data_IF_429726170250
#
_entry.id   IF_429726170250
#
_cell.length_a   1.000
_cell.length_b   1.000
_cell.length_c   1.000
_cell.angle_alpha   90.00
_cell.angle_beta   90.00
_cell.angle_gamma   90.00
#
_symmetry.space_group_name_H-M   'P 1'
#
loop_
_entity.id
_entity.type
_entity.pdbx_description
1 polymer ?
#
# COMPACT_ATOMS: atom_id res chain seq x y z
N UNK A 1 -11.14 -22.19 6.79
CA UNK A 1 -9.68 -22.06 6.04
C UNK A 1 -9.27 -21.26 7.16
N UNK A 2 -7.79 -21.95 8.07
CA UNK A 2 -7.27 -21.24 9.14
C UNK A 2 -6.68 -19.78 8.74
N UNK A 3 -6.92 -19.08 9.92
CA UNK A 3 -6.44 -17.74 9.95
C UNK A 3 -4.61 -17.64 9.55
N UNK A 4 -4.40 -17.49 8.65
CA UNK A 4 -2.65 -17.02 8.48
C UNK A 4 -2.18 -16.06 9.31
N UNK A 5 -0.78 -16.56 10.01
CA UNK A 5 -0.05 -16.22 11.02
C UNK A 5 0.04 -14.66 10.49
N UNK A 6 0.42 -13.93 11.08
CA UNK A 6 0.92 -12.61 10.82
C UNK A 6 2.41 -12.48 10.05
N UNK A 7 3.61 -13.42 10.29
CA UNK A 7 4.45 -13.86 9.37
C UNK A 7 3.82 -14.31 8.15
N UNK A 8 2.62 -15.28 7.93
CA UNK A 8 2.08 -15.82 6.62
C UNK A 8 1.78 -14.26 5.45
N UNK A 9 0.81 -13.42 6.54
CA UNK A 9 0.52 -11.99 5.83
C UNK A 9 1.90 -11.19 5.18
N UNK A 10 2.61 -11.85 4.35
CA UNK A 10 3.87 -11.22 4.35
C UNK A 10 3.71 -10.69 2.42
N UNK A 11 4.57 -9.14 2.15
CA UNK A 11 3.93 -8.69 0.70
C UNK A 11 5.08 -8.32 0.86
N UNK A 12 5.61 -8.46 -0.55
CA UNK A 12 6.74 -8.63 -0.92
C UNK A 12 6.69 -7.85 -2.37
N UNK A 13 7.72 -6.33 -2.92
CA UNK A 13 7.88 -5.88 -3.97
C UNK A 13 8.75 -6.07 -4.76
N UNK A 14 8.54 -6.06 -5.81
CA UNK A 14 10.14 -6.69 -6.87
C UNK A 14 10.19 -5.73 -7.96
N UNK A 15 11.10 -5.52 -7.72
CA UNK A 15 11.50 -4.45 -9.42
C UNK A 15 12.89 -4.58 -9.48
N UNK A 16 13.34 -4.88 -10.63
CA UNK A 16 14.63 -4.65 -11.57
C UNK A 16 15.21 -3.57 -11.94
N UNK A 17 16.33 -3.06 -12.57
CA UNK A 17 16.31 -1.77 -13.29
C UNK A 17 16.09 -1.47 -14.59
N UNK A 18 15.62 -2.48 -15.28
CA UNK A 18 15.12 -3.02 -16.94
C UNK A 18 13.92 -2.86 -17.27
N UNK A 19 12.87 -3.27 -16.48
CA UNK A 19 11.61 -3.12 -16.47
C UNK A 19 10.97 -1.59 -15.83
N UNK A 20 9.70 -0.95 -16.44
CA UNK A 20 9.54 0.41 -15.60
C UNK A 20 8.34 -0.63 -14.58
N UNK A 21 7.89 -2.02 -14.63
CA UNK A 21 6.79 -2.04 -13.52
C UNK A 21 7.50 -2.73 -12.45
N UNK A 22 6.77 -2.34 -11.12
CA UNK A 22 6.98 -3.41 -10.11
C UNK A 22 5.99 -4.47 -10.14
N UNK A 23 6.23 -5.77 -9.28
CA UNK A 23 5.23 -6.73 -9.08
C UNK A 23 5.43 -6.92 -7.70
N UNK A 24 3.99 -7.03 -7.27
CA UNK A 24 3.90 -6.83 -5.54
C UNK A 24 2.88 -8.24 -5.63
N UNK A 25 3.71 -8.84 -4.81
CA UNK A 25 3.07 -10.18 -4.04
C UNK A 25 2.31 -10.16 -3.11
N UNK A 26 1.38 -10.35 -2.91
CA UNK A 26 0.67 -10.59 -1.26
C UNK A 26 -0.06 -11.46 -0.76
N UNK A 27 -0.10 -11.36 0.89
CA UNK A 27 -1.10 -12.44 1.49
C UNK A 27 -1.74 -11.74 2.02
N UNK A 28 -1.45 -10.29 2.63
CA UNK A 28 -2.25 -9.51 3.51
C UNK A 28 -3.80 -9.03 2.72
N UNK A 29 -4.95 -9.25 2.95
CA UNK A 29 -5.74 -9.33 2.50
C UNK A 29 -6.76 -7.34 3.10
N UNK A 30 -5.59 -6.86 3.56
CA UNK A 30 -5.79 -5.45 3.58
C UNK A 30 -5.19 -4.53 2.05
N UNK A 31 -4.01 -5.98 2.14
CA UNK A 31 -3.14 -4.83 0.97
C UNK A 31 -3.52 -5.28 -0.37
N UNK A 32 -4.36 -6.47 -0.46
CA UNK A 32 -5.10 -6.77 -1.47
C UNK A 32 -6.47 -5.93 -1.56
N UNK A 33 -6.98 -5.98 -0.62
CA UNK A 33 -8.77 -4.91 -0.93
C UNK A 33 -8.30 -3.62 -1.69
N UNK A 34 -6.77 -2.95 -1.14
CA UNK A 34 -6.21 -1.49 -1.73
C UNK A 34 -6.15 -1.84 -3.17
N UNK A 35 -4.72 -3.12 -3.19
CA UNK A 35 -5.02 -3.04 -4.85
C UNK A 35 -5.99 -3.21 -5.86
N UNK A 36 -6.91 -4.17 -5.28
CA UNK A 36 -8.09 -4.61 -6.02
C UNK A 36 -9.24 -3.19 -6.39
N UNK A 37 -9.22 -2.52 -5.35
CA UNK A 37 -9.62 -0.99 -5.60
C UNK A 37 -8.81 -0.53 -6.44
N UNK A 38 -7.51 -0.06 -6.82
CA UNK A 38 -6.91 0.61 -7.75
C UNK A 38 -6.66 -0.18 -9.17
N UNK A 39 -6.88 -1.82 -9.23
CA UNK A 39 -7.17 -2.20 -10.33
C UNK A 39 -8.16 -1.83 -11.26
N UNK A 40 -9.58 -2.09 -10.14
CA UNK A 40 -10.66 -1.63 -10.10
C UNK A 40 -11.24 -0.03 -10.89
N UNK A 41 -10.15 0.75 -10.02
CA UNK A 41 -10.44 2.64 -10.60
C UNK A 41 -9.55 2.28 -11.85
N UNK A 42 -7.96 1.89 -11.85
CA UNK A 42 -6.87 3.07 -12.89
C UNK A 42 -6.49 1.02 -13.68
N UNK A 43 -7.40 0.35 -14.53
CA UNK A 43 -6.87 -0.72 -14.89
C UNK A 43 -5.69 -0.68 -15.91
N UNK A 44 -5.73 0.42 -16.46
CA UNK A 44 -4.32 0.93 -17.16
C UNK A 44 -3.12 0.82 -16.70
N UNK A 45 -3.08 1.17 -15.20
CA UNK A 45 -1.71 1.46 -14.64
C UNK A 45 -1.95 -0.03 -13.88
N UNK A 46 -2.60 0.06 -13.03
CA UNK A 46 -2.84 -1.10 -11.83
C UNK A 46 -3.19 -2.51 -12.68
N UNK A 47 -2.57 -3.64 -12.38
CA UNK A 47 -2.86 -5.46 -13.17
C UNK A 47 -2.84 -5.93 -12.36
N UNK A 48 -3.98 -7.15 -12.29
CA UNK A 48 -4.26 -8.13 -11.52
C UNK A 48 -3.36 -9.45 -12.21
N UNK A 49 -2.17 -9.71 -12.47
CA UNK A 49 -1.35 -10.92 -12.78
C UNK A 49 -1.93 -11.92 -12.56
N UNK A 50 -2.11 -12.77 -11.05
CA UNK A 50 -2.70 -13.94 -10.55
C UNK A 50 -3.44 -13.83 -9.38
N UNK A 51 -3.92 -14.89 -9.22
CA UNK A 51 -5.62 -14.70 -8.16
C UNK A 51 -5.14 -16.69 -7.48
N UNK A 52 -4.92 -16.56 -6.36
CA UNK A 52 -4.84 -17.73 -5.80
C UNK A 52 -6.05 -17.58 -4.63
N UNK A 53 -6.51 -18.84 -3.45
CA UNK A 53 -7.45 -18.80 -2.69
C UNK A 53 -6.77 -17.96 -1.47
N UNK A 54 -5.34 -17.93 -1.50
CA UNK A 54 -4.98 -17.43 -0.43
C UNK A 54 -3.81 -15.88 -0.73
N UNK A 55 -3.51 -15.86 -2.05
CA UNK A 55 -2.66 -14.55 -2.38
C UNK A 55 -3.43 -13.69 -3.91
N UNK A 56 -2.44 -12.66 -4.21
CA UNK A 56 -2.47 -12.74 -5.12
C UNK A 56 -1.03 -11.74 -5.70
N UNK A 57 -0.69 -11.51 -6.70
CA UNK A 57 0.40 -11.06 -7.71
C UNK A 57 -0.53 -9.96 -8.42
N UNK A 58 0.05 -8.40 -8.25
CA UNK A 58 -0.55 -7.54 -9.12
C UNK A 58 1.21 -6.58 -9.70
N UNK A 59 0.39 -5.99 -10.79
CA UNK A 59 1.56 -5.34 -11.74
C UNK A 59 1.61 -3.44 -11.37
N UNK A 60 2.63 -2.65 -10.83
CA UNK A 60 2.44 -0.92 -11.04
C UNK A 60 3.56 -0.50 -11.54
N UNK A 61 3.20 0.73 -11.89
CA UNK A 61 4.51 1.53 -12.25
C UNK A 61 5.26 1.58 -10.59
N UNK A 62 6.65 1.59 -10.86
CA UNK A 62 7.81 1.42 -10.33
C UNK A 62 7.67 3.03 -9.29
N UNK A 63 7.30 3.81 -10.45
CA UNK A 63 7.10 5.63 -9.60
C UNK A 63 6.42 5.33 -8.15
N UNK A 64 5.72 4.72 -8.16
CA UNK A 64 4.24 4.54 -7.38
C UNK A 64 5.48 4.14 -5.76
N UNK A 65 5.85 3.14 -5.80
CA UNK A 65 7.37 2.86 -4.89
C UNK A 65 7.93 3.74 -4.35
N UNK A 66 7.57 4.28 -3.05
CA UNK A 66 8.60 5.26 -2.14
C UNK A 66 9.33 5.08 -1.36
N UNK A 67 10.47 5.24 -1.15
CA UNK A 67 11.31 5.77 -0.10
C UNK A 67 10.70 6.95 0.73
N UNK A 68 10.32 6.69 1.73
CA UNK A 68 10.17 7.76 2.66
C UNK A 68 10.88 8.18 4.12
N UNK A 69 11.93 9.41 4.19
CA UNK A 69 12.26 9.61 5.48
C UNK A 69 11.37 9.12 6.66
N UNK A 70 11.84 8.38 7.76
CA UNK A 70 11.18 8.87 9.11
C UNK A 70 10.74 10.73 9.11
N UNK A 71 9.11 10.46 9.68
CA UNK A 71 8.73 11.71 9.92
C UNK A 71 9.14 12.26 10.89
N UNK A 72 10.37 13.34 11.43
CA UNK A 72 10.61 14.04 12.42
C UNK A 72 9.85 15.37 12.36
N UNK A 73 8.46 14.78 13.04
CA UNK A 73 7.66 15.92 13.77
C UNK A 73 8.09 16.37 14.66
N UNK A 74 8.56 17.75 15.24
CA UNK A 74 8.82 18.75 16.51
C UNK A 74 7.59 18.78 17.08
N UNK A 75 7.67 18.55 18.32
CA UNK A 75 6.28 18.78 19.14
C UNK A 75 5.66 19.27 19.05
N UNK A 76 6.09 21.06 18.97
CA UNK A 76 5.53 21.87 18.33
C UNK A 76 4.59 21.62 17.09
N UNK A 77 4.97 20.92 15.74
CA UNK A 77 4.50 20.80 15.00
C UNK A 77 3.05 19.45 14.95
N UNK A 78 3.61 19.34 16.09
CA UNK A 78 2.38 17.97 16.00
C UNK A 78 0.92 18.77 17.13
N UNK A 79 1.46 19.84 18.12
CA UNK A 79 0.74 20.61 18.72
C UNK A 79 -0.12 21.47 18.09
N UNK A 80 0.43 21.97 16.89
CA UNK A 80 -0.35 23.14 15.66
C UNK A 80 -1.14 22.39 15.19
N UNK A 81 -1.25 20.63 14.64
CA UNK A 81 -1.85 20.10 14.14
C UNK A 81 -2.52 19.65 14.54
N UNK A 82 -2.72 18.81 16.23
CA UNK A 82 -3.70 18.88 17.16
C UNK A 82 -4.84 19.62 17.35
N UNK A 83 -4.46 20.99 17.73
CA UNK A 83 -5.24 22.30 17.64
C UNK A 83 -5.90 22.53 16.51
N UNK A 84 -5.64 21.92 15.27
CA UNK A 84 -5.68 22.23 13.75
C UNK A 84 -6.93 21.58 14.15
N UNK A 85 -6.99 20.16 13.78
CA UNK A 85 -7.83 18.96 13.69
C UNK A 85 -9.17 19.13 14.66
N UNK A 86 -8.54 19.94 16.14
CA UNK A 86 -9.71 20.21 16.78
C UNK A 86 -10.99 20.97 16.13
N UNK A 87 -9.89 22.70 15.84
CA UNK A 87 -11.15 23.37 15.11
C UNK A 87 -11.83 22.89 13.90
N UNK A 88 -11.25 22.17 13.33
CA UNK A 88 -11.90 21.29 11.86
C UNK A 88 -13.37 20.58 12.14
N UNK A 89 -12.90 19.46 13.17
CA UNK A 89 -13.79 18.82 13.85
C UNK A 89 -15.16 19.75 15.12
N UNK A 90 -14.82 21.03 15.12
CA UNK A 90 -15.60 21.86 15.67
C UNK A 90 -16.68 22.82 14.84
N UNK A 91 -16.67 22.81 13.62
CA UNK A 91 -17.16 23.28 12.96
C UNK A 91 -18.21 22.20 12.11
#
# INVERSE_FOLDING_TARGET
>A
MSKLSKYEQETIINFNVAESDAVVYTRDKAVMRKLDALVNEFPEVYKCLKVTDIDKTYSMPKKYVSYRKPRKISEKLKEQRREHMKRINHH
#
